data_IF_261689810628
#
_entry.id   IF_261689810628
#
_cell.length_a   1.000
_cell.length_b   1.000
_cell.length_c   1.000
_cell.angle_alpha   90.00
_cell.angle_beta   90.00
_cell.angle_gamma   90.00
#
_symmetry.space_group_name_H-M   'P 1'
#
loop_
_entity.id
_entity.type
_entity.pdbx_description
1 polymer ?
#
# COMPACT_ATOMS: atom_id res chain seq x y z
N UNK A 1 52.69 11.07 14.04
CA UNK A 1 51.55 10.33 13.83
C UNK A 1 50.64 10.90 14.43
N UNK A 2 49.62 11.82 13.53
CA UNK A 2 48.29 12.36 14.09
C UNK A 2 47.22 11.01 13.68
N UNK A 3 46.89 10.44 14.68
CA UNK A 3 45.51 9.62 14.65
C UNK A 3 44.56 10.16 13.89
N UNK A 4 44.16 9.84 12.74
CA UNK A 4 42.66 10.25 12.05
C UNK A 4 41.51 9.30 12.65
N UNK A 5 40.52 10.18 13.58
CA UNK A 5 39.78 9.99 13.92
C UNK A 5 38.99 8.97 13.46
N UNK A 6 38.39 7.16 13.45
CA UNK A 6 37.90 6.66 13.02
C UNK A 6 36.51 7.07 12.89
N UNK A 7 36.32 7.19 11.56
CA UNK A 7 35.01 7.48 10.72
C UNK A 7 33.73 7.33 11.28
N UNK A 8 32.80 7.85 11.98
CA UNK A 8 31.96 7.56 12.57
C UNK A 8 30.84 6.83 11.77
N UNK A 9 31.08 5.56 13.10
CA UNK A 9 30.07 4.42 11.97
C UNK A 9 28.86 4.35 11.70
N UNK A 10 28.69 5.31 10.64
CA UNK A 10 27.62 5.66 9.78
C UNK A 10 26.69 4.70 9.62
N UNK A 11 25.24 4.51 10.66
CA UNK A 11 24.59 3.66 10.58
C UNK A 11 23.50 3.95 9.37
N UNK A 12 23.96 2.53 8.87
CA UNK A 12 23.15 2.35 6.89
C UNK A 12 22.29 1.82 7.06
N UNK A 13 21.11 1.98 7.28
CA UNK A 13 19.74 1.09 6.65
C UNK A 13 19.86 0.24 5.59
N UNK A 14 19.02 -0.21 5.01
CA UNK A 14 18.47 -0.72 3.68
C UNK A 14 17.18 -1.48 3.84
N UNK A 15 16.29 -0.77 3.27
CA UNK A 15 14.96 -0.91 3.16
C UNK A 15 14.27 -1.03 1.91
N UNK A 16 13.41 -1.75 1.34
CA UNK A 16 12.39 -2.13 0.38
C UNK A 16 11.58 -0.92 0.66
N UNK A 17 11.05 0.27 -0.47
CA UNK A 17 10.26 1.12 -0.99
C UNK A 17 9.46 0.96 -2.17
N UNK A 18 7.70 0.70 -1.58
CA UNK A 18 7.32 0.32 -2.69
C UNK A 18 6.35 2.08 -3.48
N UNK A 19 7.10 2.12 -4.64
CA UNK A 19 7.26 3.20 -5.51
C UNK A 19 6.76 3.28 -6.50
N UNK A 20 5.85 4.09 -7.43
CA UNK A 20 5.41 3.83 -8.60
C UNK A 20 5.66 2.37 -9.45
N UNK A 21 4.50 1.25 -8.35
CA UNK A 21 4.47 0.61 -8.55
C UNK A 21 5.74 -0.54 -8.63
N UNK A 22 6.44 -0.85 -8.33
CA UNK A 22 7.88 -1.23 -7.81
C UNK A 22 8.71 -1.09 -6.58
N UNK A 23 8.47 -2.08 -5.68
CA UNK A 23 9.75 -2.39 -5.04
C UNK A 23 11.82 -1.72 -5.43
N UNK A 24 11.77 -0.84 -4.84
CA UNK A 24 13.02 -0.32 -4.84
C UNK A 24 14.14 -0.84 -3.45
N UNK A 25 15.24 -1.12 -3.57
CA UNK A 25 16.10 -0.99 -2.73
C UNK A 25 16.66 0.38 -2.07
N UNK A 26 16.33 0.85 -1.09
CA UNK A 26 16.80 2.19 -0.84
C UNK A 26 17.93 2.06 0.22
N UNK A 27 19.38 2.40 0.26
CA UNK A 27 20.15 2.85 1.17
C UNK A 27 20.09 4.09 1.94
N UNK A 28 20.14 3.95 3.36
CA UNK A 28 19.11 5.21 4.59
C UNK A 28 20.45 5.75 5.38
N UNK A 29 20.65 6.74 5.53
CA UNK A 29 21.98 7.38 6.30
C UNK A 29 21.58 8.35 7.25
N UNK A 30 21.85 8.65 8.59
CA UNK A 30 21.91 9.58 9.47
C UNK A 30 23.18 10.42 9.81
N UNK A 31 23.58 11.71 9.24
CA UNK A 31 24.93 12.26 9.52
C UNK A 31 24.09 13.64 10.24
N UNK A 32 24.82 13.89 11.61
CA UNK A 32 24.49 15.82 12.18
C UNK A 32 22.76 15.68 12.16
N UNK A 33 21.90 14.82 12.83
CA UNK A 33 20.35 15.04 12.39
C UNK A 33 20.13 15.45 10.84
N UNK A 34 20.66 14.95 9.84
CA UNK A 34 20.24 14.90 8.49
C UNK A 34 20.04 14.19 7.52
N UNK A 35 18.75 13.59 7.50
CA UNK A 35 18.27 12.13 6.89
C UNK A 35 18.28 11.99 5.06
N UNK A 36 19.50 11.28 5.03
CA UNK A 36 20.15 10.76 3.68
C UNK A 36 19.52 9.72 3.21
N UNK A 37 19.21 9.75 1.71
CA UNK A 37 18.43 8.47 1.48
C UNK A 37 19.41 8.43 -0.62
N UNK A 38 19.91 7.17 -0.35
CA UNK A 38 20.59 6.49 -1.85
C UNK A 38 19.57 5.44 -2.39
N UNK A 39 19.21 5.52 -3.74
CA UNK A 39 18.48 4.71 -3.91
C UNK A 39 18.91 4.31 -5.30
N UNK A 40 19.14 2.39 -5.58
CA UNK A 40 19.85 2.08 -6.94
C UNK A 40 18.93 2.73 -8.20
N UNK A 41 19.00 3.69 -9.23
CA UNK A 41 18.29 3.76 -10.33
C UNK A 41 18.97 3.30 -11.54
N UNK A 42 18.76 1.75 -11.93
CA UNK A 42 18.91 0.71 -12.57
C UNK A 42 19.06 1.65 -14.21
N UNK A 43 20.48 1.98 -14.30
CA UNK A 43 20.98 2.80 -15.42
C UNK A 43 21.03 1.63 -16.57
N UNK A 44 19.67 2.08 -17.17
CA UNK A 44 19.84 2.13 -18.80
C UNK A 44 19.81 3.62 -19.60
N UNK A 45 20.84 4.00 -20.19
CA UNK A 45 20.69 5.39 -21.04
C UNK A 45 20.21 6.59 -20.92
N UNK A 46 20.80 6.93 -19.41
CA UNK A 46 21.03 8.87 -20.12
C UNK A 46 19.93 9.88 -20.76
N UNK A 47 19.41 10.69 -20.14
CA UNK A 47 19.36 12.10 -20.19
C UNK A 47 19.44 12.86 -19.07
N UNK A 48 19.96 13.90 -18.66
CA UNK A 48 20.25 14.51 -17.80
C UNK A 48 18.79 15.62 -16.98
N UNK A 49 18.67 15.97 -15.73
CA UNK A 49 18.74 16.94 -15.31
C UNK A 49 18.94 16.84 -13.72
N UNK A 50 19.23 17.82 -12.62
CA UNK A 50 19.45 17.39 -11.52
C UNK A 50 18.08 17.79 -10.54
N UNK A 51 17.86 16.84 -9.37
CA UNK A 51 17.40 17.40 -7.98
C UNK A 51 17.14 16.51 -6.52
N UNK A 52 18.23 17.02 -5.76
CA UNK A 52 18.10 16.06 -4.66
C UNK A 52 17.31 16.40 -3.72
N UNK A 53 16.13 15.78 -2.85
CA UNK A 53 15.67 15.66 -1.58
C UNK A 53 15.89 14.60 -1.00
N UNK A 54 17.16 13.96 -0.04
CA UNK A 54 16.98 13.40 1.39
C UNK A 54 15.74 12.99 2.00
N UNK A 55 15.87 11.69 2.52
CA UNK A 55 14.94 10.93 3.16
C UNK A 55 15.82 10.00 3.86
N UNK A 56 15.15 8.72 4.42
CA UNK A 56 15.09 8.65 6.50
C UNK A 56 15.00 7.45 6.56
N UNK A 57 15.11 6.83 7.48
CA UNK A 57 14.75 5.15 7.97
C UNK A 57 15.64 4.66 9.19
N UNK A 58 15.51 3.42 9.86
CA UNK A 58 16.00 2.91 10.92
C UNK A 58 16.28 1.29 10.62
N UNK A 59 16.54 0.93 11.76
CA UNK A 59 16.91 -1.36 12.08
C UNK A 59 17.48 -0.94 13.48
N UNK A 60 16.67 -2.12 14.41
CA UNK A 60 16.67 -3.08 14.22
C UNK A 60 18.22 -4.15 14.86
N UNK A 61 17.54 -4.98 15.78
CA UNK A 61 17.02 -5.99 16.06
C UNK A 61 17.93 -6.38 17.61
N UNK A 62 17.72 -7.53 18.10
CA UNK A 62 17.23 -8.97 18.17
C UNK A 62 16.28 -9.52 19.53
N UNK A 63 15.29 -10.57 19.28
CA UNK A 63 14.76 -11.43 20.19
C UNK A 63 15.07 -11.59 21.56
N UNK A 64 13.77 -12.03 21.98
CA UNK A 64 13.55 -12.69 22.67
C UNK A 64 11.95 -13.27 22.93
N UNK A 65 11.08 -14.68 22.92
CA UNK A 65 10.15 -14.75 23.00
C UNK A 65 9.10 -15.22 24.17
N UNK A 66 8.03 -14.01 24.28
CA UNK A 66 7.30 -15.12 25.85
C UNK A 66 5.51 -15.43 25.46
N UNK A 67 4.34 -15.91 25.53
CA UNK A 67 3.23 -16.16 25.42
C UNK A 67 2.66 -15.09 26.38
N UNK A 68 1.57 -14.04 25.92
CA UNK A 68 0.39 -13.96 26.63
C UNK A 68 -1.03 -13.59 26.17
N UNK A 69 -2.09 -14.01 26.83
CA UNK A 69 -3.36 -14.23 26.21
C UNK A 69 -3.85 -12.68 26.43
N UNK A 70 -4.50 -12.32 24.89
CA UNK A 70 -5.57 -11.23 25.14
C UNK A 70 -6.56 -11.55 23.86
N UNK A 71 -8.05 -11.62 23.97
CA UNK A 71 -8.97 -12.22 23.00
C UNK A 71 -9.49 -10.18 22.84
N UNK A 72 -9.96 -10.74 21.24
CA UNK A 72 -10.79 -9.60 20.84
C UNK A 72 -11.17 -8.49 19.51
N UNK A 73 -11.52 -9.11 18.38
CA UNK A 73 -12.15 -8.76 17.28
C UNK A 73 -11.58 -7.99 16.30
N UNK A 74 -12.17 -8.46 14.85
CA UNK A 74 -11.02 -8.09 13.64
C UNK A 74 -9.91 -7.45 13.16
N UNK A 75 -8.88 -8.04 13.50
CA UNK A 75 -7.43 -8.08 13.39
C UNK A 75 -7.75 -8.91 11.65
N UNK A 76 -7.47 -7.74 10.81
CA UNK A 76 -6.72 -7.92 9.70
C UNK A 76 -5.57 -8.64 9.60
N UNK A 77 -5.52 -9.71 9.11
CA UNK A 77 -4.86 -10.45 9.15
C UNK A 77 -3.14 -9.72 8.55
N UNK A 78 -2.20 -9.78 9.73
CA UNK A 78 -0.78 -9.15 8.97
C UNK A 78 -0.48 -9.18 8.12
N UNK A 79 -0.06 -10.49 7.19
CA UNK A 79 0.70 -10.94 6.64
C UNK A 79 -0.08 -10.62 4.77
N UNK A 80 -1.12 -10.08 5.05
CA UNK A 80 -1.60 -9.30 3.78
C UNK A 80 -1.90 -8.01 3.04
N UNK A 81 -1.63 -7.31 4.05
CA UNK A 81 -0.87 -5.68 3.78
C UNK A 81 -0.57 -5.45 2.28
N UNK A 82 -0.08 -5.17 1.39
CA UNK A 82 0.32 -4.64 0.38
C UNK A 82 0.24 -5.68 -0.74
N UNK A 83 -0.64 -7.02 -0.39
CA UNK A 83 -0.64 -7.79 -1.33
C UNK A 83 -1.59 -7.65 -2.31
N UNK A 84 -1.70 -7.58 -3.74
CA UNK A 84 -2.57 -7.69 -4.72
C UNK A 84 -3.75 -8.91 -5.04
N UNK A 85 -4.80 -8.65 -4.95
CA UNK A 85 -5.64 -9.88 -4.54
C UNK A 85 -7.38 -10.32 -5.53
N UNK A 86 -7.28 -10.84 -6.46
CA UNK A 86 -8.67 -10.68 -6.86
C UNK A 86 -9.86 -11.44 -6.30
N UNK A 87 -10.99 -10.57 -5.53
CA UNK A 87 -12.17 -11.15 -4.97
C UNK A 87 -13.28 -11.33 -5.91
N UNK A 88 -13.83 -12.29 -5.42
CA UNK A 88 -15.22 -12.80 -6.13
C UNK A 88 -16.51 -12.45 -5.36
N UNK A 89 -17.34 -11.61 -5.81
CA UNK A 89 -18.51 -11.16 -5.24
C UNK A 89 -19.59 -12.09 -6.20
N UNK A 90 -21.10 -12.50 -5.29
CA UNK A 90 -21.87 -12.69 -6.16
C UNK A 90 -22.82 -11.84 -5.56
N UNK A 91 -23.51 -11.16 -5.85
CA UNK A 91 -24.34 -10.06 -5.14
C UNK A 91 -25.98 -10.82 -5.77
N UNK A 92 -26.85 -10.27 -5.31
CA UNK A 92 -28.35 -11.09 -5.57
C UNK A 92 -28.94 -9.85 -6.51
N UNK A 93 -30.08 -10.26 -7.44
CA UNK A 93 -30.40 -8.74 -8.28
C UNK A 93 -30.69 -7.76 -7.63
N UNK A 94 -30.97 -6.52 -8.02
CA UNK A 94 -31.17 -5.19 -7.45
C UNK A 94 -30.14 -4.67 -6.15
N UNK A 95 -29.32 -5.81 -5.50
CA UNK A 95 -28.52 -5.45 -4.46
C UNK A 95 -27.12 -4.92 -4.38
N UNK A 96 -26.90 -3.79 -3.42
CA UNK A 96 -25.45 -3.28 -3.96
C UNK A 96 -24.28 -4.17 -3.58
N UNK A 97 -23.40 -4.02 -4.01
CA UNK A 97 -21.92 -4.98 -3.11
C UNK A 97 -21.63 -4.86 -1.78
N UNK A 98 -22.45 -4.20 -0.93
CA UNK A 98 -22.10 -3.55 0.70
C UNK A 98 -21.02 -3.32 1.15
N UNK A 99 -20.76 -2.01 0.32
CA UNK A 99 -19.30 -1.11 0.67
C UNK A 99 -19.57 0.15 0.59
N UNK A 100 -19.13 0.76 0.76
CA UNK A 100 -18.75 2.40 0.78
C UNK A 100 -17.46 2.46 0.82
N UNK A 101 -16.84 3.40 -0.51
CA UNK A 101 -15.62 4.33 -0.95
C UNK A 101 -15.38 5.38 -0.79
N UNK A 102 -14.07 6.07 -0.79
CA UNK A 102 -14.09 7.37 -1.11
C UNK A 102 -12.98 7.36 -1.71
N UNK A 103 -11.61 8.25 -2.05
CA UNK A 103 -10.54 8.65 -3.15
C UNK A 103 -11.56 9.24 -4.38
N UNK A 104 -10.34 8.94 -5.70
CA UNK A 104 -11.07 9.73 -6.63
C UNK A 104 -9.50 10.15 -7.43
N UNK A 105 -9.51 10.38 -8.51
CA UNK A 105 -8.51 10.98 -9.36
C UNK A 105 -8.38 12.83 -8.62
N UNK A 106 -9.55 13.10 -8.56
CA UNK A 106 -9.93 14.82 -8.51
C UNK A 106 -8.97 14.99 -6.65
N UNK A 107 -9.24 13.72 -6.28
CA UNK A 107 -8.77 14.01 -4.62
C UNK A 107 -7.41 13.24 -4.50
N UNK A 108 -6.44 12.77 -5.98
CA UNK A 108 -5.10 12.08 -5.72
C UNK A 108 -4.89 11.00 -5.02
N UNK A 109 -6.05 10.36 -4.49
CA UNK A 109 -6.02 9.07 -4.05
C UNK A 109 -6.71 7.86 -4.52
N UNK A 110 -6.62 6.87 -4.56
CA UNK A 110 -7.45 5.33 -4.92
C UNK A 110 -8.16 5.50 -4.87
N UNK A 111 -9.55 4.53 -5.53
CA UNK A 111 -10.54 4.70 -4.43
C UNK A 111 -10.59 3.25 -3.77
N UNK A 112 -10.70 3.69 -2.52
CA UNK A 112 -10.76 3.24 -1.26
C UNK A 112 -12.00 2.79 -1.00
N UNK A 113 -12.39 0.93 -0.53
CA UNK A 113 -12.92 0.96 0.77
C UNK A 113 -13.03 1.38 2.42
N UNK A 114 -13.74 2.70 2.41
CA UNK A 114 -14.31 3.54 3.61
C UNK A 114 -14.76 2.69 4.20
N UNK A 115 -16.05 1.85 3.75
CA UNK A 115 -16.92 0.99 5.18
C UNK A 115 -16.96 -0.22 3.94
N UNK A 116 -17.12 -1.66 5.05
CA UNK A 116 -17.92 -2.64 4.83
C UNK A 116 -19.49 -2.65 6.06
N UNK A 117 -20.66 -3.15 5.01
CA UNK A 117 -21.59 -3.42 5.67
C UNK A 117 -21.97 -5.00 5.74
N UNK A 118 -22.44 -5.38 6.89
CA UNK A 118 -22.12 -6.53 7.65
C UNK A 118 -23.65 -7.40 6.92
N UNK A 119 -23.41 -8.39 6.62
CA UNK A 119 -24.22 -9.22 5.92
C UNK A 119 -24.11 -9.42 4.77
N UNK A 120 -23.92 -8.08 4.29
CA UNK A 120 -23.85 -7.49 2.49
C UNK A 120 -23.23 -8.65 1.55
N UNK A 121 -23.22 -8.75 0.71
CA UNK A 121 -21.97 -9.59 -0.61
C UNK A 121 -20.55 -9.39 -0.38
N UNK A 122 -20.45 -8.05 -0.38
CA UNK A 122 -18.45 -7.99 0.51
C UNK A 122 -18.84 -8.72 1.68
N UNK A 123 -19.12 -8.60 2.93
CA UNK A 123 -18.75 -9.20 3.82
C UNK A 123 -18.69 -10.21 4.21
N UNK A 124 -19.75 -10.81 3.09
CA UNK A 124 -19.65 -12.14 3.37
C UNK A 124 -18.67 -13.18 2.41
N UNK A 125 -17.96 -12.05 1.52
CA UNK A 125 -16.18 -12.89 1.18
C UNK A 125 -15.15 -13.14 2.11
N UNK A 126 -15.44 -12.58 3.05
CA UNK A 126 -14.40 -12.27 4.59
C UNK A 126 -13.06 -12.06 3.95
N UNK A 127 -12.94 -11.60 2.56
CA UNK A 127 -12.04 -10.87 1.97
C UNK A 127 -11.42 -9.28 1.38
N UNK A 128 -12.66 -8.87 1.94
CA UNK A 128 -12.65 -7.46 1.54
C UNK A 128 -12.40 -6.63 3.06
N UNK A 129 -11.74 -5.26 3.26
CA UNK A 129 -11.05 -5.06 4.31
C UNK A 129 -11.43 -3.19 3.74
N UNK A 130 -11.42 -2.56 4.78
CA UNK A 130 -11.77 -1.30 5.30
C UNK A 130 -10.40 -0.39 4.77
N UNK A 131 -9.62 -0.03 4.14
CA UNK A 131 -8.51 0.63 3.76
C UNK A 131 -8.21 -0.29 2.42
N UNK A 132 -8.59 -1.62 1.85
CA UNK A 132 -8.30 -1.49 0.44
C UNK A 132 -8.47 -1.01 -0.58
N UNK A 133 -7.58 -0.60 -1.53
CA UNK A 133 -7.85 0.23 -2.59
C UNK A 133 -8.29 -0.56 -3.51
N UNK A 134 -9.20 -0.49 -4.70
CA UNK A 134 -10.16 -0.82 -5.46
C UNK A 134 -9.26 -0.69 -7.06
N UNK A 135 -8.79 -1.34 -7.62
CA UNK A 135 -7.60 -1.19 -8.57
C UNK A 135 -8.52 -1.11 -9.69
N UNK A 136 -9.00 -2.58 -10.07
CA UNK A 136 -9.99 -2.60 -10.73
C UNK A 136 -11.39 -3.38 -10.82
N UNK A 137 -12.37 -3.22 -11.17
CA UNK A 137 -14.03 -3.99 -11.37
C UNK A 137 -13.58 -4.62 -13.07
N UNK A 138 -14.45 -6.07 -12.65
CA UNK A 138 -14.29 -6.99 -14.04
C UNK A 138 -13.35 -6.61 -14.85
N UNK A 139 -12.40 -6.39 -14.49
CA UNK A 139 -11.19 -5.82 -15.70
C UNK A 139 -10.91 -4.47 -16.17
N UNK A 140 -11.99 -4.05 -15.93
CA UNK A 140 -12.07 -2.49 -15.68
C UNK A 140 -11.05 -1.53 -14.88
N UNK A 141 -10.11 -0.72 -15.06
CA UNK A 141 -9.26 -0.13 -14.37
C UNK A 141 -9.91 1.09 -13.70
N UNK A 142 -9.33 1.21 -12.33
CA UNK A 142 -9.99 2.45 -10.99
C UNK A 142 -8.76 3.18 -10.77
N UNK A 143 -7.47 2.75 -11.33
CA UNK A 143 -6.32 3.61 -10.81
C UNK A 143 -6.25 5.07 -11.12
N UNK A 144 -7.35 5.44 -12.29
CA UNK A 144 -6.85 6.74 -12.58
C UNK A 144 -8.31 7.39 -13.13
N UNK A 145 -9.44 6.84 -12.39
CA UNK A 145 -11.00 7.72 -12.67
C UNK A 145 -11.28 8.82 -11.87
N UNK A 146 -12.31 9.35 -11.94
CA UNK A 146 -13.00 10.08 -10.51
C UNK A 146 -13.51 8.98 -9.49
N UNK A 147 -13.96 9.76 -8.17
CA UNK A 147 -15.10 8.94 -7.50
C UNK A 147 -16.39 8.72 -8.04
N UNK A 148 -16.92 9.77 -9.22
CA UNK A 148 -18.23 9.50 -9.70
C UNK A 148 -18.09 8.39 -10.76
N UNK A 149 -17.24 8.06 -11.66
CA UNK A 149 -16.85 7.45 -12.83
C UNK A 149 -16.84 6.05 -11.74
N UNK A 150 -16.26 6.34 -10.88
CA UNK A 150 -15.49 4.91 -10.12
C UNK A 150 -17.16 3.82 -9.33
N UNK A 151 -17.68 5.18 -8.99
CA UNK A 151 -19.44 4.59 -8.19
C UNK A 151 -20.22 4.00 -9.59
N UNK A 152 -20.14 5.01 -10.84
CA UNK A 152 -20.69 4.46 -11.98
C UNK A 152 -20.98 2.93 -12.60
N UNK A 153 -18.83 2.86 -12.61
CA UNK A 153 -18.89 1.60 -12.83
C UNK A 153 -18.93 0.22 -11.66
N UNK A 154 -18.93 0.37 -10.67
CA UNK A 154 -19.46 -0.26 -9.49
C UNK A 154 -20.90 -0.47 -9.69
N UNK A 155 -21.67 0.36 -9.62
CA UNK A 155 -22.94 0.56 -10.27
C UNK A 155 -23.52 -0.38 -10.88
N UNK A 156 -22.35 -0.10 -12.09
CA UNK A 156 -22.94 -1.30 -14.03
C UNK A 156 -22.49 -2.48 -13.62
N UNK A 157 -21.64 -2.59 -12.76
CA UNK A 157 -20.84 -4.26 -12.64
C UNK A 157 -22.22 -5.28 -11.94
N UNK A 158 -22.48 -6.06 -12.89
CA UNK A 158 -23.72 -7.44 -12.74
C UNK A 158 -23.52 -7.91 -12.00
N UNK A 159 -24.11 -8.91 -11.53
CA UNK A 159 -24.86 -9.67 -10.63
C UNK A 159 -23.34 -11.03 -10.43
N UNK A 160 -22.42 -10.43 -10.82
CA UNK A 160 -21.18 -12.01 -10.85
C UNK A 160 -20.30 -10.58 -11.09
N UNK A 161 -19.12 -10.05 -10.01
CA UNK A 161 -18.12 -9.10 -9.68
C UNK A 161 -16.64 -9.78 -9.28
N UNK A 162 -16.00 -9.13 -10.21
CA UNK A 162 -14.52 -9.14 -9.74
C UNK A 162 -13.77 -7.92 -9.37
N UNK A 163 -13.43 -7.92 -7.90
CA UNK A 163 -12.82 -7.13 -7.92
C UNK A 163 -11.14 -6.89 -7.34
N UNK A 164 -10.39 -5.86 -7.92
CA UNK A 164 -8.37 -6.41 -7.30
C UNK A 164 -8.15 -5.15 -7.28
#
# INVERSE_FOLDING_TARGET
MTGEPPLAQQQRAVVELYVRSKWIKASLALEDENLFIEYAHNKHEQQTSTGSVNSPTITDEPIQNNNSTNNNNNSTPDTITSQKRIVKIVKPDNTGLGISIKGGRENRMPILISKIFPNMPADQTGQLYVGDAILSVNGKDLQHVSHEEAVQILKKAGRDVELE
#
